data_IF_077358185373
#
_entry.id   IF_077358185373
#
_cell.length_a   1.000
_cell.length_b   1.000
_cell.length_c   1.000
_cell.angle_alpha   90.00
_cell.angle_beta   90.00
_cell.angle_gamma   90.00
#
_symmetry.space_group_name_H-M   'P 1'
#
loop_
_entity.id
_entity.type
_entity.pdbx_description
1 polymer ?
#
# COMPACT_ATOMS: atom_id res chain seq x y z
N UNK A 1 20.34 -3.88 12.67
CA UNK A 1 19.85 -2.72 11.70
C UNK A 1 19.93 -3.81 10.60
N UNK A 2 18.44 -3.20 9.80
CA UNK A 2 18.05 -4.48 8.66
C UNK A 2 18.66 -3.15 7.56
N UNK A 3 19.38 -2.97 6.68
CA UNK A 3 19.63 -2.25 6.18
C UNK A 3 19.63 -2.42 4.69
N UNK A 4 19.30 -3.01 4.17
CA UNK A 4 18.28 -3.94 3.18
C UNK A 4 17.73 -4.32 3.11
N UNK A 5 17.11 -4.69 2.14
CA UNK A 5 15.14 -5.39 1.58
C UNK A 5 15.57 -5.45 0.22
N UNK A 6 15.85 -6.78 -0.64
CA UNK A 6 15.39 -7.01 -1.56
C UNK A 6 14.13 -7.72 -1.63
N UNK A 7 13.05 -6.69 -2.19
CA UNK A 7 12.01 -7.43 -2.94
C UNK A 7 11.43 -7.95 -3.78
N UNK A 8 11.23 -9.14 -3.87
CA UNK A 8 10.27 -9.91 -4.92
C UNK A 8 9.47 -9.98 -5.19
N UNK A 9 8.49 -9.83 -6.26
CA UNK A 9 7.53 -9.97 -7.44
C UNK A 9 6.92 -10.80 -8.00
N UNK A 10 6.12 -11.87 -7.80
CA UNK A 10 6.14 -12.95 -8.78
C UNK A 10 7.61 -13.58 -9.52
N UNK A 11 8.67 -13.66 -8.28
CA UNK A 11 9.94 -14.01 -8.96
C UNK A 11 11.00 -13.10 -9.63
N UNK A 12 10.47 -12.40 -9.44
CA UNK A 12 11.00 -10.68 -10.20
C UNK A 12 11.56 -9.77 -8.94
N UNK A 13 12.48 -9.43 -9.26
CA UNK A 13 13.34 -8.63 -8.30
C UNK A 13 12.77 -7.28 -8.35
N UNK A 14 11.55 -6.67 -7.76
CA UNK A 14 11.32 -5.26 -7.90
C UNK A 14 11.44 -4.11 -6.95
N UNK A 15 12.28 -4.50 -5.51
CA UNK A 15 13.13 -3.45 -5.17
C UNK A 15 14.66 -3.90 -4.77
N UNK A 16 15.47 -3.39 -4.35
CA UNK A 16 16.47 -3.48 -3.90
C UNK A 16 17.27 -2.25 -2.69
N UNK A 17 17.26 -2.24 -1.86
CA UNK A 17 17.59 -1.15 -1.30
C UNK A 17 17.37 -0.97 0.31
N UNK A 18 17.47 -0.18 1.05
CA UNK A 18 17.31 -0.04 2.40
C UNK A 18 15.72 0.19 2.80
N UNK A 19 15.24 -0.54 4.05
CA UNK A 19 14.02 -0.54 4.15
C UNK A 19 13.17 0.97 4.17
N UNK A 20 14.13 1.73 4.75
CA UNK A 20 13.42 3.55 4.89
C UNK A 20 13.01 3.52 3.09
N UNK A 21 14.06 3.38 2.44
CA UNK A 21 13.25 4.40 1.00
C UNK A 21 12.17 3.16 0.74
N UNK A 22 12.00 1.81 0.61
CA UNK A 22 11.01 1.12 0.23
C UNK A 22 10.13 1.85 1.20
N UNK A 23 9.54 1.86 2.32
CA UNK A 23 8.65 2.80 3.40
C UNK A 23 8.45 4.10 2.83
N UNK A 24 8.95 4.93 2.54
CA UNK A 24 9.26 6.15 1.85
C UNK A 24 8.10 6.17 0.43
N UNK A 25 8.05 5.47 -0.11
CA UNK A 25 7.63 5.08 -1.49
C UNK A 25 6.17 4.99 -1.41
N UNK A 26 5.43 4.14 -0.56
CA UNK A 26 4.37 4.22 0.15
C UNK A 26 4.04 5.03 0.96
N UNK A 27 2.49 4.91 1.24
CA UNK A 27 1.34 5.51 2.53
C UNK A 27 0.53 4.51 2.87
N UNK A 28 0.07 4.83 3.57
CA UNK A 28 -1.20 3.99 4.55
C UNK A 28 -1.96 4.96 4.48
N UNK A 29 -3.16 4.77 3.27
CA UNK A 29 -4.01 5.47 3.22
C UNK A 29 -5.28 4.48 4.28
N UNK A 30 -6.22 5.83 4.64
CA UNK A 30 -7.37 5.86 5.26
C UNK A 30 -8.73 6.61 4.87
N UNK A 31 -9.92 6.19 4.13
CA UNK A 31 -11.16 6.60 4.19
C UNK A 31 -12.29 6.47 4.85
N UNK A 32 -13.73 6.94 4.95
CA UNK A 32 -14.89 6.42 5.52
C UNK A 32 -15.03 5.64 4.33
N UNK A 33 -16.49 4.92 4.78
CA UNK A 33 -16.96 3.73 3.53
C UNK A 33 -17.21 4.52 2.66
N UNK A 34 -18.03 5.62 2.05
CA UNK A 34 -18.51 5.87 1.06
C UNK A 34 -17.10 6.78 0.37
N UNK A 35 -16.11 6.79 1.37
CA UNK A 35 -15.01 7.02 0.56
C UNK A 35 -14.14 6.54 -1.03
N UNK A 36 -14.57 5.25 -0.31
CA UNK A 36 -13.84 4.10 -1.33
C UNK A 36 -14.55 3.67 -2.68
N UNK A 37 -13.91 4.35 -3.68
CA UNK A 37 -13.99 4.60 -5.02
C UNK A 37 -13.74 3.53 -5.99
N UNK A 38 -13.74 2.58 -7.23
CA UNK A 38 -13.90 1.84 -7.82
C UNK A 38 -12.04 2.34 -8.44
N UNK A 39 -11.87 3.78 -8.17
CA UNK A 39 -10.55 4.07 -9.15
C UNK A 39 -9.53 4.19 -7.73
N UNK A 40 -10.21 4.38 -6.67
CA UNK A 40 -9.53 3.79 -5.49
C UNK A 40 -8.91 2.52 -5.58
N UNK A 41 -9.96 2.15 -4.96
CA UNK A 41 -9.86 0.19 -5.01
C UNK A 41 -9.02 -0.31 -6.30
N UNK A 42 -9.16 0.07 -7.22
CA UNK A 42 -8.33 -0.52 -7.83
C UNK A 42 -6.70 -0.27 -8.10
N UNK A 43 -6.52 0.80 -7.21
CA UNK A 43 -5.08 1.39 -7.12
C UNK A 43 -4.14 0.81 -6.07
N UNK A 44 -5.24 0.75 -4.74
CA UNK A 44 -4.83 0.16 -3.49
C UNK A 44 -4.38 -1.06 -3.25
N UNK A 45 -3.57 -1.07 -2.53
CA UNK A 45 -2.43 -2.31 -2.33
C UNK A 45 -3.03 -3.12 -0.91
N UNK A 46 -3.79 -4.13 -0.76
CA UNK A 46 -4.11 -4.81 0.36
C UNK A 46 -5.08 -4.36 1.30
N UNK A 47 -5.85 -3.72 0.01
CA UNK A 47 -7.71 -3.46 0.60
C UNK A 47 -7.81 -4.00 1.99
N UNK A 48 -8.60 -3.21 2.93
CA UNK A 48 -8.90 -3.96 4.25
C UNK A 48 -10.44 -2.89 4.30
N UNK A 49 -11.48 -3.16 4.19
CA UNK A 49 -12.69 -2.85 4.14
C UNK A 49 -13.41 -3.13 5.43
N UNK A 50 -13.90 -2.31 6.28
CA UNK A 50 -14.39 -2.30 7.68
C UNK A 50 -16.07 -1.58 7.11
N UNK A 51 -16.72 -2.14 8.67
CA UNK A 51 -17.74 -1.18 8.84
C UNK A 51 -17.73 0.53 8.62
N UNK A 52 -16.41 0.56 9.69
CA UNK A 52 -16.05 2.02 9.86
C UNK A 52 -15.41 2.90 8.63
N UNK A 53 -14.50 2.24 7.29
CA UNK A 53 -14.14 2.21 6.58
C UNK A 53 -13.43 1.60 5.83
N UNK A 54 -12.15 2.03 4.81
CA UNK A 54 -11.40 1.35 4.33
C UNK A 54 -9.84 1.45 4.87
N UNK A 55 -8.83 0.80 4.82
CA UNK A 55 -7.54 1.27 4.76
C UNK A 55 -6.05 0.38 4.02
N UNK A 56 -5.36 0.72 3.63
CA UNK A 56 -4.66 -0.04 2.51
C UNK A 56 -3.26 1.09 1.79
N UNK A 57 -2.56 0.07 1.34
CA UNK A 57 -0.96 0.68 0.81
C UNK A 57 -1.67 1.24 -0.61
N UNK A 58 -0.95 2.80 -0.71
CA UNK A 58 -1.27 3.59 -1.91
C UNK A 58 0.41 4.05 -2.25
N UNK A 59 0.93 4.05 -3.59
CA UNK A 59 2.43 4.79 -3.91
C UNK A 59 2.18 6.38 -3.76
N UNK A 60 4.04 6.68 -2.94
CA UNK A 60 3.56 7.77 -2.36
C UNK A 60 3.84 9.21 -3.33
N UNK A 61 4.07 8.61 -4.74
CA UNK A 61 4.17 9.47 -5.82
C UNK A 61 2.71 9.73 -6.58
N UNK A 62 1.51 9.29 -6.23
CA UNK A 62 0.52 8.80 -6.68
C UNK A 62 -0.23 10.04 -5.63
N UNK A 63 -0.05 9.93 -4.65
CA UNK A 63 -0.94 10.39 -3.48
C UNK A 63 -1.75 11.77 -3.79
N UNK A 64 -1.08 12.52 -4.51
CA UNK A 64 -1.57 13.74 -5.50
C UNK A 64 -3.34 13.11 -6.63
N UNK A 65 -3.73 12.10 -6.15
CA UNK A 65 -4.82 11.52 -6.80
C UNK A 65 -5.50 11.30 -6.51
N UNK A 66 -5.44 11.14 -4.52
CA UNK A 66 -6.30 11.33 -3.55
C UNK A 66 -7.06 12.41 -3.35
N UNK A 67 -8.46 11.85 -2.73
CA UNK A 67 -9.21 13.34 -2.77
C UNK A 67 -8.36 14.00 -1.61
N UNK A 68 -9.08 15.43 -1.13
CA UNK A 68 -8.17 15.75 0.15
C UNK A 68 -9.06 14.88 1.76
N UNK A 69 -10.66 14.00 1.33
CA UNK A 69 -10.85 13.99 2.29
C UNK A 69 -9.95 12.59 3.08
N UNK A 70 -8.66 12.19 2.65
CA UNK A 70 -8.00 10.92 3.07
C UNK A 70 -7.36 11.00 4.13
N UNK A 71 -7.05 10.15 4.92
CA UNK A 71 -5.99 10.29 5.94
C UNK A 71 -4.63 9.74 5.15
N UNK A 72 -3.39 10.30 5.62
CA UNK A 72 -2.69 9.77 4.60
C UNK A 72 -1.20 9.65 5.57
N UNK A 73 -0.60 8.30 6.07
CA UNK A 73 -0.26 8.14 7.31
C UNK A 73 0.98 7.31 6.69
N UNK A 74 2.41 7.38 7.52
CA UNK A 74 3.77 6.46 7.02
C UNK A 74 3.41 5.10 7.43
N UNK A 75 3.97 4.53 6.06
CA UNK A 75 3.34 2.98 6.56
C UNK A 75 4.22 2.12 7.11
N UNK A 76 4.31 0.94 7.92
CA UNK A 76 5.44 0.72 9.01
C UNK A 76 5.31 -1.01 7.86
N UNK A 77 6.58 -1.41 7.59
CA UNK A 77 7.02 -2.47 6.85
C UNK A 77 6.34 -4.00 7.14
N UNK A 78 5.68 -4.49 8.30
CA UNK A 78 4.39 -5.28 8.45
C UNK A 78 3.24 -4.99 7.72
N UNK A 79 2.52 -3.51 7.76
CA UNK A 79 1.57 -3.46 7.27
C UNK A 79 1.58 -3.66 5.39
N UNK A 80 2.72 -2.91 4.88
CA UNK A 80 3.58 -3.19 3.24
C UNK A 80 3.98 -4.52 3.25
N UNK A 81 4.43 -5.65 3.96
CA UNK A 81 4.05 -6.76 3.77
C UNK A 81 2.44 -7.32 3.64
N UNK A 82 2.25 -7.44 4.44
CA UNK A 82 0.53 -7.72 4.71
C UNK A 82 -0.27 -7.46 3.38
N UNK A 83 0.16 -5.76 2.70
CA UNK A 83 -0.93 -5.28 1.63
C UNK A 83 0.01 -6.30 0.54
N UNK A 84 0.96 -6.49 0.61
CA UNK A 84 1.79 -6.93 -0.94
C UNK A 84 1.57 -8.66 -0.82
N UNK A 85 1.43 -8.99 0.00
CA UNK A 85 0.68 -10.31 0.56
C UNK A 85 -0.40 -10.57 -0.01
N UNK A 86 -1.49 -9.97 0.38
CA UNK A 86 -3.00 -9.60 -0.30
C UNK A 86 -3.16 -9.23 -1.64
N UNK A 87 -1.87 -8.55 -2.20
CA UNK A 87 -2.14 -7.23 -3.66
C UNK A 87 -1.46 -8.75 -4.39
N UNK A 88 -1.28 -9.69 -4.02
CA UNK A 88 -0.55 -11.24 -4.87
C UNK A 88 -1.84 -11.60 -5.04
N UNK A 89 -2.52 -11.33 -6.11
CA UNK A 89 -3.80 -12.36 -6.97
C UNK A 89 -2.83 -13.61 -6.77
N UNK A 90 -3.73 -14.89 -6.06
CA UNK A 90 -3.64 -15.94 -6.83
C UNK A 90 -3.90 -16.20 -7.66
N UNK A 91 -3.11 -16.64 -9.16
CA UNK A 91 -3.53 -17.34 -9.96
C UNK A 91 -3.97 -18.18 -10.06
N UNK A 92 -5.88 -18.80 -9.93
CA UNK A 92 -5.80 -20.19 -10.11
C UNK A 92 -6.04 -20.20 -11.33
#
# INVERSE_FOLDING_TARGET
MADYVTYLLAGKITFTGPLSDLLDRYLLIKGGPNDLTAAIKATLIGLQESPVGFSGVWPADQAAMLPDNMIQEPVDLETLMIAFGKGGHPHA
#
